data_IF_484743917412
#
_entry.id   IF_484743917412
#
_cell.length_a   1.000
_cell.length_b   1.000
_cell.length_c   1.000
_cell.angle_alpha   90.00
_cell.angle_beta   90.00
_cell.angle_gamma   90.00
#
_symmetry.space_group_name_H-M   'P 1'
#
loop_
_entity.id
_entity.type
_entity.pdbx_description
1 polymer ?
#
# COMPACT_ATOMS: atom_id res chain seq x y z
N UNK A 1 -2.85 9.24 5.58
CA UNK A 1 -3.36 8.64 4.74
C UNK A 1 -3.20 6.76 4.81
N UNK A 2 -2.19 6.13 4.70
CA UNK A 2 -2.47 4.43 4.98
C UNK A 2 -3.11 3.92 6.79
N UNK A 3 -2.18 5.02 7.48
CA UNK A 3 -2.02 4.68 8.73
C UNK A 3 -3.84 4.77 9.27
N UNK A 4 -4.38 5.94 9.11
CA UNK A 4 -5.40 6.28 9.15
C UNK A 4 -6.60 5.34 8.81
N UNK A 5 -6.66 4.84 7.10
CA UNK A 5 -7.72 3.75 6.60
C UNK A 5 -7.39 2.56 6.99
N UNK A 6 -6.11 2.12 7.48
CA UNK A 6 -6.43 0.64 8.23
C UNK A 6 -6.56 1.38 9.95
N UNK A 7 -6.79 1.81 10.31
CA UNK A 7 -7.11 2.62 11.91
C UNK A 7 -8.52 2.28 11.38
N UNK A 8 -8.99 2.93 10.45
CA UNK A 8 -10.62 2.93 10.33
C UNK A 8 -11.10 1.66 9.82
N UNK A 9 -10.26 0.80 9.09
CA UNK A 9 -10.69 -0.30 8.98
C UNK A 9 -10.88 -1.48 9.67
N UNK A 10 -10.10 -1.37 10.62
CA UNK A 10 -9.97 -2.29 11.82
C UNK A 10 -11.17 -1.93 12.54
N UNK A 11 -11.65 -0.41 12.79
CA UNK A 11 -13.06 -0.28 13.55
C UNK A 11 -14.37 0.06 12.98
N UNK A 12 -14.28 0.13 12.02
CA UNK A 12 -15.82 0.20 11.09
C UNK A 12 -15.90 -0.24 9.81
N UNK A 13 -15.03 -1.57 9.12
CA UNK A 13 -14.87 -1.71 8.25
C UNK A 13 -15.42 -1.42 6.93
N UNK A 14 -15.64 -0.16 6.93
CA UNK A 14 -15.99 0.85 5.89
C UNK A 14 -14.75 2.03 5.54
N UNK A 15 -14.49 2.31 4.38
CA UNK A 15 -13.62 3.46 3.98
C UNK A 15 -14.45 4.22 3.38
N UNK A 16 -14.09 5.99 3.62
CA UNK A 16 -14.98 6.71 2.66
C UNK A 16 -13.87 6.77 1.21
N UNK A 17 -14.74 6.93 -0.12
CA UNK A 17 -13.52 7.11 -1.02
C UNK A 17 -12.91 8.80 -0.51
N UNK A 18 -13.86 9.50 -0.22
CA UNK A 18 -12.83 11.09 -0.40
C UNK A 18 -11.41 10.97 0.19
N UNK A 19 -11.11 10.02 1.30
CA UNK A 19 -9.94 9.95 1.90
C UNK A 19 -9.11 9.66 0.33
N UNK A 20 -8.90 9.13 -0.21
CA UNK A 20 -8.09 8.84 -1.58
C UNK A 20 -8.46 9.56 -2.60
N UNK A 21 -9.47 11.01 -2.54
CA UNK A 21 -9.25 11.98 -3.35
C UNK A 21 -8.87 13.24 -3.08
N UNK A 22 -8.36 13.34 -1.74
CA UNK A 22 -8.00 14.24 -0.55
C UNK A 22 -6.82 14.09 -0.51
N UNK A 23 -6.38 12.76 -0.24
CA UNK A 23 -4.67 12.52 -0.30
C UNK A 23 -4.00 12.55 -1.70
N UNK A 24 -5.13 12.25 -3.09
CA UNK A 24 -4.19 12.29 -4.65
C UNK A 24 -4.83 13.45 -4.85
N UNK A 25 -5.47 14.23 -4.71
CA UNK A 25 -5.50 15.61 -4.69
C UNK A 25 -4.13 16.27 -4.03
N UNK A 26 -3.84 16.23 -2.98
CA UNK A 26 -2.50 16.76 -2.36
C UNK A 26 -1.41 16.16 -2.84
N UNK A 27 -1.20 15.15 -3.32
CA UNK A 27 -0.62 14.14 -4.18
C UNK A 27 -0.13 15.26 -4.89
N UNK A 28 -1.35 15.36 -6.11
CA UNK A 28 -0.94 15.65 -7.18
C UNK A 28 -0.43 17.37 -7.21
N UNK A 29 -0.91 18.27 -5.71
CA UNK A 29 -0.67 19.56 -5.85
C UNK A 29 1.05 19.61 -5.47
N UNK A 30 1.27 18.61 -4.94
CA UNK A 30 3.11 18.34 -4.56
C UNK A 30 3.94 17.75 -5.90
N UNK A 31 3.23 16.80 -6.54
CA UNK A 31 4.01 16.27 -8.29
C UNK A 31 3.98 17.84 -8.57
N UNK A 32 3.05 18.59 -8.86
CA UNK A 32 3.41 19.93 -9.96
C UNK A 32 4.26 20.44 -9.52
N UNK A 33 4.04 20.75 -8.06
CA UNK A 33 5.49 21.42 -7.60
C UNK A 33 6.73 21.11 -8.08
N UNK A 34 7.14 20.03 -8.00
CA UNK A 34 8.33 19.09 -8.10
C UNK A 34 8.48 19.37 -9.60
N UNK A 35 7.52 19.22 -10.29
CA UNK A 35 7.50 19.17 -11.98
C UNK A 35 8.07 20.75 -11.93
N UNK A 36 7.40 21.84 -10.98
CA UNK A 36 7.73 23.24 -11.58
C UNK A 36 9.45 23.95 -11.44
N UNK A 37 9.75 22.73 -10.27
CA UNK A 37 11.22 23.32 -9.54
C UNK A 37 12.18 22.05 -10.43
N UNK A 38 11.57 21.12 -11.47
CA UNK A 38 12.73 20.35 -11.83
C UNK A 38 13.33 19.51 -11.14
N UNK A 39 12.42 18.81 -10.60
CA UNK A 39 12.76 17.86 -9.72
C UNK A 39 12.14 16.21 -10.17
N UNK A 40 11.23 16.58 -11.03
CA UNK A 40 10.20 15.41 -11.58
C UNK A 40 10.28 16.28 -13.02
N UNK A 41 10.08 15.37 -13.80
CA UNK A 41 9.66 15.42 -15.29
C UNK A 41 8.34 15.28 -15.43
N UNK A 42 7.26 15.75 -15.87
CA UNK A 42 6.03 16.26 -16.11
C UNK A 42 5.51 14.72 -17.13
N UNK A 43 6.77 14.22 -17.99
CA UNK A 43 6.38 13.16 -19.11
C UNK A 43 6.22 11.74 -18.19
N UNK A 44 7.81 11.39 -17.13
CA UNK A 44 7.86 10.90 -16.10
C UNK A 44 6.35 10.40 -15.26
N UNK A 45 6.02 11.79 -14.96
CA UNK A 45 5.49 11.72 -13.88
C UNK A 45 3.88 10.94 -14.35
N UNK A 46 3.38 11.37 -15.56
CA UNK A 46 2.28 10.93 -16.11
C UNK A 46 2.25 9.49 -16.21
N UNK A 47 3.79 8.80 -17.04
CA UNK A 47 3.98 7.43 -16.99
C UNK A 47 3.88 6.92 -15.85
N UNK A 48 4.20 6.95 -15.05
CA UNK A 48 4.26 6.28 -14.03
C UNK A 48 2.79 6.09 -13.23
N UNK A 49 2.05 7.55 -13.45
CA UNK A 49 0.58 7.43 -12.42
C UNK A 49 -0.37 6.61 -13.69
N UNK A 50 0.50 6.46 -14.95
CA UNK A 50 -1.05 5.72 -16.10
C UNK A 50 -0.51 4.25 -16.05
N UNK A 51 0.80 4.02 -15.80
CA UNK A 51 1.36 2.57 -15.59
C UNK A 51 0.65 2.06 -14.02
N UNK A 52 1.16 2.74 -13.08
CA UNK A 52 0.66 2.23 -11.70
C UNK A 52 -0.83 2.26 -11.86
N UNK A 53 -1.86 3.08 -12.35
CA UNK A 53 -2.96 2.83 -12.51
C UNK A 53 -3.62 1.99 -12.88
N UNK A 54 -3.02 1.61 -14.05
CA UNK A 54 -3.65 0.68 -15.31
C UNK A 54 -3.26 -1.03 -14.23
N UNK A 55 -2.05 -0.84 -14.26
CA UNK A 55 -1.45 -2.34 -12.85
C UNK A 55 -3.15 -2.75 -11.75
N UNK A 56 -3.07 -1.21 -10.79
CA UNK A 56 -4.03 -1.36 -9.80
C UNK A 56 -5.45 -1.61 -10.68
N UNK A 57 -6.25 -1.27 -12.31
CA UNK A 57 -6.95 -1.63 -12.60
C UNK A 57 -6.97 -3.22 -12.72
N UNK A 58 -6.30 -3.36 -13.12
CA UNK A 58 -6.41 -4.85 -13.84
C UNK A 58 -5.77 -5.67 -12.63
N UNK A 59 -5.26 -5.16 -11.53
CA UNK A 59 -5.58 -6.64 -10.39
C UNK A 59 -6.81 -6.26 -9.86
N UNK A 60 -7.19 -5.06 -9.67
CA UNK A 60 -8.63 -4.97 -9.21
C UNK A 60 -9.58 -6.27 -10.24
N UNK A 61 -9.73 -6.20 -11.52
CA UNK A 61 -10.17 -6.62 -12.55
C UNK A 61 -10.04 -8.40 -12.17
N UNK A 62 -9.02 -8.87 -11.35
CA UNK A 62 -8.97 -10.31 -11.43
C UNK A 62 -8.97 -10.41 -10.06
N UNK A 63 -9.77 -9.52 -9.08
CA UNK A 63 -9.79 -10.19 -8.19
C UNK A 63 -8.52 -9.84 -6.82
N UNK A 64 -7.81 -9.48 -7.18
CA UNK A 64 -6.90 -9.78 -6.53
C UNK A 64 -6.44 -8.47 -5.43
N UNK A 65 -6.54 -7.69 -5.46
CA UNK A 65 -7.06 -6.46 -4.73
C UNK A 65 -8.61 -6.31 -4.68
N UNK A 66 -8.65 -5.35 -3.47
CA UNK A 66 -10.02 -4.95 -3.23
C UNK A 66 -10.82 -3.60 -3.48
N UNK A 67 -11.26 -3.28 -3.73
CA UNK A 67 -11.85 -1.78 -4.18
C UNK A 67 -10.85 -0.53 -3.26
N UNK A 68 -10.54 -0.99 -2.40
CA UNK A 68 -9.87 0.03 -1.72
C UNK A 68 -8.40 0.25 -1.95
N UNK A 69 -8.21 -1.48 -2.11
CA UNK A 69 -7.08 -1.04 -2.23
C UNK A 69 -6.53 -0.33 -4.08
N UNK A 70 -7.39 -0.79 -4.36
CA UNK A 70 -7.29 0.00 -5.98
C UNK A 70 -6.91 1.29 -5.80
N UNK A 71 -7.80 2.36 -5.44
CA UNK A 71 -7.88 3.42 -4.94
C UNK A 71 -6.86 3.88 -3.94
N UNK A 72 -6.21 3.43 -3.11
CA UNK A 72 -5.43 3.30 -2.65
C UNK A 72 -3.81 3.32 -3.67
N UNK A 73 -4.15 2.45 -4.34
CA UNK A 73 -2.62 2.33 -4.76
C UNK A 73 -2.64 3.72 -5.94
N UNK A 74 -3.39 3.49 -6.53
CA UNK A 74 -3.26 4.90 -7.43
C UNK A 74 -3.04 6.11 -6.48
N UNK A 75 -3.84 6.62 -5.56
CA UNK A 75 -3.14 7.83 -4.86
C UNK A 75 -1.91 7.97 -4.43
N UNK A 76 -1.43 6.60 -3.82
CA UNK A 76 0.15 6.65 -3.64
C UNK A 76 0.96 6.87 -4.80
N UNK A 77 0.83 6.40 -6.17
CA UNK A 77 1.23 6.40 -7.06
C UNK A 77 1.25 8.40 -7.52
N UNK A 78 0.14 8.81 -6.80
CA UNK A 78 0.29 10.18 -7.25
C UNK A 78 1.19 10.81 -6.51
N UNK A 79 0.72 10.90 -5.36
CA UNK A 79 1.58 11.27 -3.93
C UNK A 79 3.29 10.92 -3.42
N UNK A 80 3.54 9.97 -4.57
CA UNK A 80 5.28 9.38 -4.17
C UNK A 80 4.89 8.30 -6.10
N UNK A 81 5.47 9.49 -7.17
CA UNK A 81 5.41 8.87 -8.23
C UNK A 81 7.40 8.26 -8.34
N UNK A 82 8.14 8.72 -7.64
CA UNK A 82 9.93 8.74 -7.57
C UNK A 82 9.95 8.44 -6.00
N UNK A 83 11.10 7.61 -6.10
CA UNK A 83 11.63 7.32 -4.15
C UNK A 83 11.64 8.64 -3.67
N UNK A 84 11.60 8.51 -2.62
CA UNK A 84 11.98 10.52 -1.93
C UNK A 84 13.57 9.80 -1.66
N UNK A 85 13.96 11.32 -1.65
CA UNK A 85 15.16 11.75 -1.34
C UNK A 85 15.85 11.59 -0.34
N UNK A 86 17.17 11.04 0.57
CA UNK A 86 17.06 10.12 1.68
C UNK A 86 17.15 9.30 2.32
N UNK A 87 16.01 8.36 1.44
CA UNK A 87 15.86 7.12 2.21
C UNK A 87 16.52 6.10 0.68
N UNK A 88 17.59 5.75 1.24
CA UNK A 88 18.40 4.76 0.38
C UNK A 88 17.41 3.30 1.19
N UNK A 89 17.36 2.23 0.03
CA UNK A 89 16.64 0.75 0.24
C UNK A 89 18.03 0.15 0.90
N UNK A 90 17.32 -1.01 1.72
CA UNK A 90 18.34 -1.66 2.42
C UNK A 90 18.88 -2.62 1.30
N UNK A 91 18.56 -2.83 0.28
CA UNK A 91 19.03 -3.79 -0.55
C UNK A 91 19.61 -2.92 -2.02
N UNK A 92 19.59 -1.65 -1.72
CA UNK A 92 20.16 -0.77 -2.62
C UNK A 92 19.41 -0.89 -4.53
N UNK A 93 18.37 -1.88 -4.31
CA UNK A 93 17.44 -1.81 -5.36
C UNK A 93 16.53 -0.66 -5.14
N UNK A 94 16.55 0.07 -6.37
CA UNK A 94 14.84 1.31 -6.63
C UNK A 94 14.38 1.00 -7.78
N UNK A 95 13.14 0.34 -7.96
CA UNK A 95 12.29 -0.02 -9.08
C UNK A 95 12.29 1.37 -9.65
N UNK A 96 12.28 1.50 -11.09
CA UNK A 96 11.65 2.57 -11.66
C UNK A 96 10.55 3.11 -11.55
N UNK A 97 9.73 1.83 -11.53
CA UNK A 97 8.13 2.56 -10.86
C UNK A 97 8.26 2.11 -9.07
N UNK A 98 8.31 2.97 -8.19
CA UNK A 98 8.40 3.29 -7.19
C UNK A 98 7.07 2.86 -6.27
N UNK A 99 6.05 3.07 -7.10
CA UNK A 99 4.61 2.62 -6.56
C UNK A 99 4.90 1.09 -6.35
N UNK A 100 5.39 0.47 -7.12
CA UNK A 100 5.34 -1.30 -7.26
C UNK A 100 6.57 -1.70 -6.19
N UNK A 101 7.36 -0.57 -5.79
CA UNK A 101 8.13 -1.43 -4.16
C UNK A 101 7.48 -0.97 -3.57
N UNK A 102 6.80 -0.19 -3.25
CA UNK A 102 5.62 0.11 -2.01
C UNK A 102 4.81 -1.31 -1.94
N UNK A 103 4.71 -1.63 -3.15
CA UNK A 103 3.24 -2.76 -3.01
C UNK A 103 4.08 -4.07 -3.05
N UNK A 104 5.59 -3.92 -3.37
CA UNK A 104 6.24 -5.57 -2.94
C UNK A 104 6.41 -5.64 -1.75
N UNK A 105 7.15 -4.68 -1.53
CA UNK A 105 7.33 -4.26 0.37
C UNK A 105 6.00 -4.78 1.41
N UNK A 106 4.93 -3.77 0.91
CA UNK A 106 3.90 -4.37 1.32
C UNK A 106 3.44 -5.61 1.48
N UNK A 107 3.35 -6.25 0.11
CA UNK A 107 2.97 -7.76 0.36
C UNK A 107 3.50 -8.75 1.16
N UNK A 108 4.89 -8.31 0.77
CA UNK A 108 5.98 -9.47 1.48
C UNK A 108 5.59 -9.16 3.59
N UNK A 109 5.68 -7.68 3.67
CA UNK A 109 5.32 -7.68 4.80
C UNK A 109 3.95 -8.67 5.52
N UNK A 110 2.54 -8.51 4.56
CA UNK A 110 1.37 -8.88 4.70
C UNK A 110 1.61 -10.73 4.76
N UNK A 111 2.16 -10.89 3.78
CA UNK A 111 2.88 -12.83 3.64
C UNK A 111 3.13 -12.72 5.41
N UNK A 112 4.27 -12.25 5.64
CA UNK A 112 4.96 -12.87 7.12
C UNK A 112 4.23 -12.54 7.88
N UNK A 113 2.53 -11.87 8.19
CA UNK A 113 2.54 -11.82 8.84
C UNK A 113 1.63 -13.31 9.36
N UNK A 114 2.12 -14.37 8.67
CA UNK A 114 1.33 -15.56 8.66
C UNK A 114 2.21 -16.25 9.69
N UNK A 115 3.59 -16.04 9.82
CA UNK A 115 4.26 -15.95 10.85
C UNK A 115 4.51 -15.65 12.28
N UNK A 116 3.63 -14.75 12.74
CA UNK A 116 3.58 -14.13 13.93
C UNK A 116 2.44 -14.96 14.31
N UNK A 117 1.37 -15.16 13.13
CA UNK A 117 0.37 -15.92 13.88
C UNK A 117 0.70 -17.48 14.14
N UNK A 118 1.81 -18.22 13.45
CA UNK A 118 2.85 -19.41 13.98
C UNK A 118 2.98 -19.64 14.90
N UNK A 119 3.85 -18.55 15.32
CA UNK A 119 4.19 -18.12 16.64
C UNK A 119 3.52 -18.18 17.51
N UNK A 120 2.44 -17.35 17.89
CA UNK A 120 1.43 -17.12 18.87
C UNK A 120 0.97 -18.30 18.74
N UNK A 121 0.57 -19.54 17.95
CA UNK A 121 -0.57 -20.60 17.72
C UNK A 121 0.06 -21.75 18.55
N UNK A 122 1.86 -22.03 17.92
CA UNK A 122 2.31 -22.67 18.99
C UNK A 122 2.57 -22.34 20.14
N UNK A 123 3.29 -20.82 20.38
CA UNK A 123 3.18 -20.17 22.18
C UNK A 123 2.31 -20.74 22.65
N UNK A 124 0.83 -20.89 22.37
CA UNK A 124 -0.75 -20.78 23.22
C UNK A 124 -0.63 -22.53 23.17
N UNK A 125 0.10 -23.11 22.40
CA UNK A 125 -0.57 -24.89 22.58
C UNK A 125 0.54 -25.39 23.45
N UNK A 126 2.10 -24.64 23.35
CA UNK A 126 3.01 -25.09 24.63
C UNK A 126 2.36 -24.24 26.42
N UNK A 127 1.31 -24.14 26.33
CA UNK A 127 0.93 -22.99 27.22
C UNK A 127 -0.39 -24.05 27.71
N UNK A 128 -0.80 -24.98 27.57
CA UNK A 128 -1.60 -25.79 27.45
C UNK A 128 -2.87 -25.20 26.90
N UNK A 129 -2.71 -24.16 26.18
CA UNK A 129 -4.01 -23.49 26.05
C UNK A 129 -4.90 -24.74 24.78
N UNK A 130 -6.25 -24.64 24.74
CA UNK A 130 -6.58 -25.74 23.11
C UNK A 130 -6.71 -24.95 22.26
N UNK A 131 -6.35 -24.54 20.90
CA UNK A 131 -6.06 -23.70 19.51
C UNK A 131 -7.61 -23.42 19.31
N UNK A 132 -8.44 -24.47 19.49
CA UNK A 132 -9.77 -24.10 18.94
C UNK A 132 -10.99 -24.07 19.82
N UNK A 133 -10.51 -23.68 21.09
CA UNK A 133 -11.61 -23.04 22.40
C UNK A 133 -12.41 -21.70 21.45
N UNK A 134 -13.29 -22.35 21.59
CA UNK A 134 -14.40 -21.24 21.07
C UNK A 134 -15.02 -21.11 19.73
N UNK A 135 -14.34 -22.39 18.91
CA UNK A 135 -14.69 -22.53 17.71
C UNK A 135 -15.43 -23.96 17.20
N UNK A 136 -15.85 -24.51 18.62
CA UNK A 136 -16.53 -26.09 18.50
C UNK A 136 -18.15 -25.85 18.98
N UNK A 137 -18.88 -24.71 18.18
CA UNK A 137 -20.00 -25.36 18.11
C UNK A 137 -20.15 -25.01 16.42
#
# INVERSE_FOLDING_TARGET
MLGYTSWVDLKTREIYDMVWLVFGGLGLIIALYEVYTGSLTLVWFVAVVLISSAISIGLGYLGLFGGADVLAFIALAVLHPTSPRGLEPSLGIVSPLFPLTLFSNSAICGASFSLVLLVRNLTSTLQGRNLFSGLED
#
